data_IF_590453998845
#
_entry.id   IF_590453998845
#
_cell.length_a   1.000
_cell.length_b   1.000
_cell.length_c   1.000
_cell.angle_alpha   90.00
_cell.angle_beta   90.00
_cell.angle_gamma   90.00
#
_symmetry.space_group_name_H-M   'P 1'
#
loop_
_entity.id
_entity.type
_entity.pdbx_description
1 polymer ?
#
# COMPACT_ATOMS: atom_id res chain seq x y z
N UNK A 1 35.77 -21.24 -7.16
CA UNK A 1 35.15 -22.63 -6.89
C UNK A 1 34.09 -23.10 -8.07
N UNK A 2 34.59 -23.63 -9.28
CA UNK A 2 33.75 -24.26 -10.41
C UNK A 2 32.84 -25.48 -9.93
N UNK A 3 31.67 -25.50 -10.34
CA UNK A 3 31.03 -26.75 -10.43
C UNK A 3 30.11 -27.09 -11.80
N UNK A 4 30.75 -27.99 -12.94
CA UNK A 4 30.40 -28.53 -14.07
C UNK A 4 29.03 -29.42 -13.75
N UNK A 5 28.03 -28.64 -14.07
CA UNK A 5 27.28 -29.98 -14.78
C UNK A 5 27.06 -30.16 -16.52
N UNK A 6 27.57 -30.98 -16.76
CA UNK A 6 27.05 -31.25 -18.08
C UNK A 6 25.54 -32.31 -18.45
N UNK A 7 25.00 -31.88 -19.48
CA UNK A 7 23.73 -32.21 -20.41
C UNK A 7 23.41 -33.85 -20.81
N UNK A 8 22.63 -34.23 -21.46
CA UNK A 8 22.73 -35.02 -22.48
C UNK A 8 22.14 -34.70 -23.40
N UNK A 9 23.16 -34.27 -24.91
CA UNK A 9 22.63 -34.09 -26.18
C UNK A 9 21.41 -34.63 -26.33
N UNK A 10 20.41 -34.24 -27.39
CA UNK A 10 20.13 -35.29 -28.56
C UNK A 10 20.16 -34.17 -30.05
N UNK A 11 20.56 -34.78 -30.97
CA UNK A 11 20.86 -33.99 -32.03
C UNK A 11 19.39 -33.50 -33.22
N UNK A 12 19.98 -32.49 -33.81
CA UNK A 12 19.32 -32.66 -35.28
C UNK A 12 18.90 -30.82 -35.13
N UNK A 13 18.86 -30.23 -36.24
CA UNK A 13 19.78 -29.63 -37.14
C UNK A 13 19.06 -28.42 -38.26
N UNK A 14 19.75 -27.88 -38.87
CA UNK A 14 19.31 -26.72 -40.06
C UNK A 14 19.41 -25.46 -39.77
N UNK A 15 19.95 -24.73 -39.80
CA UNK A 15 20.33 -23.25 -39.80
C UNK A 15 18.99 -22.73 -40.59
N UNK A 16 19.31 -21.27 -40.17
CA UNK A 16 18.02 -20.41 -40.66
C UNK A 16 19.12 -18.70 -40.65
N UNK A 17 19.89 -18.21 -41.35
CA UNK A 17 20.34 -16.69 -40.87
C UNK A 17 19.31 -16.29 -41.45
N UNK A 18 18.58 -14.46 -40.34
CA UNK A 18 18.51 -13.48 -40.41
C UNK A 18 18.61 -12.08 -39.47
N UNK A 19 18.96 -11.26 -40.21
CA UNK A 19 19.68 -10.31 -38.98
C UNK A 19 18.26 -9.19 -39.17
N UNK A 20 18.26 -8.74 -38.14
CA UNK A 20 17.32 -7.42 -38.03
C UNK A 20 17.63 -7.04 -37.18
N UNK A 21 17.88 -5.33 -37.24
CA UNK A 21 18.62 -4.65 -36.60
C UNK A 21 17.61 -3.93 -35.89
N UNK A 22 17.42 -3.39 -34.38
CA UNK A 22 16.74 -2.28 -34.37
C UNK A 22 17.13 -1.76 -32.86
N UNK A 23 18.01 -0.72 -33.38
CA UNK A 23 18.25 0.72 -32.63
C UNK A 23 16.76 1.15 -31.51
N UNK A 24 16.80 0.71 -30.20
CA UNK A 24 17.63 1.69 -29.63
C UNK A 24 17.04 2.85 -28.39
N UNK A 25 17.31 1.88 -26.94
CA UNK A 25 16.40 3.06 -26.27
C UNK A 25 17.21 2.60 -24.80
N UNK A 26 18.09 3.59 -24.72
CA UNK A 26 19.24 3.47 -23.22
C UNK A 26 18.37 3.46 -22.22
N UNK A 27 18.61 2.27 -21.74
CA UNK A 27 18.29 2.16 -20.38
C UNK A 27 18.93 2.55 -19.34
N UNK A 28 18.50 3.33 -18.18
CA UNK A 28 18.99 3.49 -16.99
C UNK A 28 19.78 2.41 -16.36
N UNK A 29 21.41 2.52 -16.15
CA UNK A 29 22.08 1.28 -15.82
C UNK A 29 21.82 1.52 -14.45
N UNK A 30 21.68 0.43 -13.21
CA UNK A 30 22.20 0.28 -12.32
C UNK A 30 22.19 0.82 -10.72
N UNK A 31 21.15 0.87 -9.78
CA UNK A 31 21.17 1.03 -8.58
C UNK A 31 21.09 0.11 -7.61
N UNK A 32 21.70 -0.08 -7.05
CA UNK A 32 22.00 -0.97 -5.75
C UNK A 32 20.51 -1.80 -4.86
N UNK A 33 20.66 -2.60 -4.96
CA UNK A 33 19.57 -3.20 -4.37
C UNK A 33 19.47 -3.40 -2.60
N UNK A 34 19.34 -2.36 -1.77
CA UNK A 34 19.84 -2.59 -0.31
C UNK A 34 18.06 -3.49 0.57
N UNK A 35 18.31 -4.72 0.50
CA UNK A 35 17.75 -5.69 1.36
C UNK A 35 17.57 -5.20 2.67
N UNK A 36 17.31 -4.91 3.57
CA UNK A 36 16.55 -4.27 5.14
C UNK A 36 15.63 -5.39 5.52
N UNK A 37 16.33 -6.43 6.20
CA UNK A 37 15.79 -7.64 6.54
C UNK A 37 16.29 -6.86 8.59
N UNK A 38 15.00 -7.28 9.61
CA UNK A 38 14.99 -6.96 10.80
C UNK A 38 16.10 -8.40 11.74
N UNK A 39 16.84 -8.57 10.44
CA UNK A 39 18.21 -9.68 11.23
C UNK A 39 19.64 -9.19 10.46
N UNK A 40 20.22 -8.56 11.38
CA UNK A 40 21.88 -8.21 10.73
C UNK A 40 22.99 -9.08 10.92
N UNK A 41 23.10 -9.86 9.43
CA UNK A 41 23.79 -10.77 9.49
C UNK A 41 24.79 -10.07 8.12
N UNK A 42 25.82 -9.45 8.33
CA UNK A 42 26.86 -9.63 7.32
C UNK A 42 27.43 -10.42 7.02
N UNK A 43 27.81 -10.79 5.24
CA UNK A 43 28.70 -12.11 4.69
C UNK A 43 29.72 -10.99 3.34
N UNK A 44 30.59 -10.93 4.22
CA UNK A 44 31.97 -10.20 3.85
C UNK A 44 32.39 -11.18 2.33
N UNK A 45 32.21 -10.90 0.98
CA UNK A 45 33.32 -11.62 0.28
C UNK A 45 34.26 -10.87 -0.20
N UNK A 46 35.73 -11.42 0.47
CA UNK A 46 36.75 -11.31 0.02
C UNK A 46 37.69 -11.32 -1.51
N UNK A 47 37.37 -10.49 -1.76
CA UNK A 47 38.57 -11.03 -3.12
C UNK A 47 38.97 -9.82 -3.53
N UNK A 48 40.93 -9.59 -3.09
CA UNK A 48 41.97 -8.89 -2.89
C UNK A 48 42.07 -8.66 -4.93
N UNK A 49 42.22 -7.36 -4.65
CA UNK A 49 43.46 -6.57 -5.56
C UNK A 49 43.63 -4.96 -5.44
N UNK A 50 44.68 -4.46 -5.60
CA UNK A 50 45.20 -3.66 -5.30
C UNK A 50 44.71 -2.16 -4.42
N UNK A 51 45.58 -1.65 -3.32
CA UNK A 51 45.26 -0.76 -2.10
C UNK A 51 45.47 0.93 -3.43
N UNK A 52 44.42 1.23 -3.83
CA UNK A 52 44.81 2.69 -4.57
C UNK A 52 44.13 3.68 -2.99
N UNK A 53 44.68 4.38 -2.69
CA UNK A 53 43.65 4.99 -0.82
C UNK A 53 42.25 5.80 -1.12
N UNK A 54 41.73 5.22 -0.41
CA UNK A 54 40.42 4.80 -0.09
C UNK A 54 40.15 6.16 0.23
N UNK A 55 39.16 6.76 -0.15
CA UNK A 55 38.08 7.93 0.55
C UNK A 55 37.47 7.44 1.44
N UNK A 56 37.91 7.90 3.27
CA UNK A 56 36.52 7.46 4.04
C UNK A 56 35.49 7.46 3.54
N UNK A 57 35.23 6.15 3.38
CA UNK A 57 33.34 5.58 3.39
C UNK A 57 32.81 6.54 4.14
N UNK A 58 31.79 7.29 4.18
CA UNK A 58 30.82 8.26 5.36
C UNK A 58 30.31 6.32 5.99
N UNK A 59 29.87 5.87 6.52
CA UNK A 59 29.31 5.24 6.93
C UNK A 59 28.02 5.41 7.41
N UNK A 60 26.89 5.02 6.55
CA UNK A 60 25.59 5.82 6.79
C UNK A 60 25.18 4.86 8.18
N UNK A 61 24.50 5.23 8.85
CA UNK A 61 23.81 5.24 9.93
C UNK A 61 22.46 4.87 9.52
N UNK A 62 21.94 3.57 9.93
CA UNK A 62 20.67 3.21 9.62
C UNK A 62 19.61 4.44 10.25
N UNK A 63 19.84 4.70 11.47
CA UNK A 63 19.04 5.76 11.72
C UNK A 63 18.47 7.03 10.67
N UNK A 64 19.89 7.21 10.34
CA UNK A 64 19.62 8.31 8.78
C UNK A 64 18.74 7.96 8.12
N UNK A 65 18.65 6.92 7.64
CA UNK A 65 18.26 6.13 6.13
C UNK A 65 16.93 6.36 6.45
N UNK A 66 16.46 5.73 8.10
CA UNK A 66 15.15 5.92 8.69
C UNK A 66 13.95 7.28 8.77
N UNK A 67 15.34 8.13 9.28
CA UNK A 67 14.85 9.12 9.17
C UNK A 67 14.63 10.49 7.50
N UNK A 68 15.74 9.82 6.87
CA UNK A 68 15.19 10.42 5.55
C UNK A 68 14.13 9.65 4.66
N UNK A 69 13.49 8.73 5.09
CA UNK A 69 12.79 7.45 4.25
C UNK A 69 11.11 8.08 4.73
N UNK A 70 11.32 8.58 6.44
CA UNK A 70 10.09 8.91 6.97
C UNK A 70 9.72 10.40 6.36
N UNK A 71 10.57 11.12 6.49
CA UNK A 71 10.37 12.43 5.85
C UNK A 71 10.76 12.84 4.30
N UNK A 72 10.60 11.82 3.50
CA UNK A 72 10.20 11.72 2.23
C UNK A 72 8.73 11.01 2.45
N UNK A 73 8.32 10.44 3.20
CA UNK A 73 6.87 9.86 3.54
C UNK A 73 5.99 10.88 3.23
N UNK A 74 6.82 11.58 4.89
CA UNK A 74 5.80 12.81 5.55
C UNK A 74 5.22 13.85 4.52
N UNK A 75 6.55 14.26 3.79
CA UNK A 75 6.42 15.11 3.00
C UNK A 75 5.83 15.05 1.60
N UNK A 76 5.04 13.65 1.05
CA UNK A 76 4.79 13.52 0.52
C UNK A 76 3.46 12.68 0.66
N UNK A 77 2.88 12.54 1.97
CA UNK A 77 2.18 12.18 2.15
C UNK A 77 0.94 12.70 3.42
N UNK A 78 1.19 14.01 3.46
CA UNK A 78 0.82 14.71 4.43
C UNK A 78 -0.28 14.52 5.65
N UNK A 79 -1.38 13.94 4.87
CA UNK A 79 -2.12 13.46 5.40
C UNK A 79 -2.42 11.87 6.54
N UNK A 80 -1.27 11.36 6.22
CA UNK A 80 -0.60 10.24 7.37
C UNK A 80 -0.14 11.01 8.63
N UNK A 81 0.64 11.82 9.12
CA UNK A 81 1.32 12.31 9.85
C UNK A 81 2.93 11.59 10.11
N UNK A 82 3.94 12.08 10.20
CA UNK A 82 5.34 11.29 10.39
C UNK A 82 4.74 9.55 11.76
N UNK A 83 4.26 10.27 12.53
CA UNK A 83 4.55 8.86 13.59
C UNK A 83 3.68 8.09 12.70
N UNK A 84 2.81 7.81 12.00
CA UNK A 84 1.80 6.99 11.82
C UNK A 84 2.72 5.84 10.60
N UNK A 85 3.67 7.26 10.10
CA UNK A 85 4.78 6.60 8.65
C UNK A 85 5.28 5.98 9.86
N UNK A 86 6.19 6.53 10.59
CA UNK A 86 7.44 5.66 11.40
C UNK A 86 6.90 4.29 11.81
N UNK A 87 5.35 4.32 12.21
CA UNK A 87 5.25 3.15 13.34
C UNK A 87 4.98 1.70 11.47
N UNK A 88 4.52 2.50 10.52
CA UNK A 88 4.21 1.61 9.55
C UNK A 88 5.24 1.03 9.07
N UNK A 89 6.41 2.30 8.38
CA UNK A 89 8.09 1.55 7.90
C UNK A 89 8.67 0.58 9.53
N UNK A 90 8.52 0.78 10.39
CA UNK A 90 9.41 -0.04 11.46
C UNK A 90 8.06 -1.40 12.05
N UNK A 91 6.74 -1.43 11.61
CA UNK A 91 6.21 -2.59 11.53
C UNK A 91 6.79 -3.81 11.42
N UNK A 92 6.38 -4.67 12.28
CA UNK A 92 7.23 -6.22 12.25
C UNK A 92 6.31 -6.83 10.78
N UNK A 93 7.52 -7.44 9.80
CA UNK A 93 6.53 -8.34 8.56
C UNK A 93 6.19 -7.03 7.04
N UNK A 94 6.82 -5.82 7.98
CA UNK A 94 6.85 -4.29 7.17
C UNK A 94 7.98 -4.93 5.92
N UNK A 95 8.09 -4.72 4.09
CA UNK A 95 9.61 -4.77 3.68
C UNK A 95 9.65 -3.31 3.53
N UNK A 96 10.54 -2.78 3.02
CA UNK A 96 10.98 -1.43 2.37
C UNK A 96 11.81 -1.56 1.33
N UNK A 97 11.33 -0.86 0.42
CA UNK A 97 12.01 -1.16 -0.77
C UNK A 97 12.80 0.93 -1.14
N UNK A 98 13.66 0.79 -1.36
CA UNK A 98 14.37 2.57 -0.99
C UNK A 98 15.27 2.45 -2.52
N UNK A 99 14.73 3.54 -3.39
CA UNK A 99 15.40 3.82 -4.07
C UNK A 99 16.61 4.68 -4.10
N UNK A 100 18.27 4.40 -4.17
CA UNK A 100 18.93 5.62 -4.00
C UNK A 100 19.68 6.21 -5.75
N UNK A 101 20.21 7.29 -4.93
CA UNK A 101 21.01 7.50 -6.53
C UNK A 101 22.68 7.13 -5.69
N UNK A 102 23.43 7.08 -6.75
CA UNK A 102 25.02 6.76 -6.95
C UNK A 102 25.48 8.22 -5.87
N UNK A 103 26.18 8.14 -5.80
CA UNK A 103 27.43 9.40 -4.92
C UNK A 103 27.90 10.08 -5.80
N UNK A 104 28.12 9.94 -7.36
CA UNK A 104 28.85 10.60 -7.70
C UNK A 104 28.09 10.76 -8.91
N UNK A 105 26.53 10.50 -9.09
CA UNK A 105 25.29 11.46 -9.96
C UNK A 105 25.16 12.30 -9.44
N UNK A 106 24.98 12.08 -7.95
CA UNK A 106 24.24 13.53 -7.09
C UNK A 106 25.26 14.52 -7.29
N UNK A 107 27.17 14.48 -7.08
CA UNK A 107 27.71 15.23 -6.88
C UNK A 107 27.96 15.81 -8.49
N UNK A 108 27.48 15.28 -9.62
CA UNK A 108 27.67 15.89 -10.84
C UNK A 108 26.50 16.67 -11.11
N UNK A 109 25.51 16.48 -10.90
CA UNK A 109 23.69 17.14 -11.14
C UNK A 109 23.97 18.75 -10.23
N UNK A 110 24.72 17.91 -9.08
CA UNK A 110 24.86 20.05 -7.92
C UNK A 110 26.18 20.59 -9.06
N UNK A 111 26.70 20.33 -9.42
CA UNK A 111 28.17 20.73 -10.41
C UNK A 111 26.88 21.51 -11.95
N UNK A 112 26.18 20.27 -12.23
CA UNK A 112 25.50 21.00 -13.33
C UNK A 112 24.36 22.02 -13.42
N UNK A 113 24.25 22.30 -11.92
CA UNK A 113 22.11 23.21 -11.64
C UNK A 113 23.18 24.96 -12.01
N UNK A 114 24.71 25.06 -12.17
CA UNK A 114 24.80 26.64 -12.09
C UNK A 114 24.66 27.01 -13.97
N UNK A 115 24.24 26.00 -14.23
CA UNK A 115 23.85 26.57 -15.54
C UNK A 115 22.75 26.52 -16.53
N UNK A 116 21.41 25.75 -15.42
CA UNK A 116 20.19 25.71 -16.03
C UNK A 116 19.34 26.72 -15.48
N UNK A 117 19.54 28.19 -16.25
CA UNK A 117 18.24 28.99 -16.11
C UNK A 117 16.68 27.62 -15.83
N UNK A 118 16.44 28.03 -14.55
CA UNK A 118 14.71 26.93 -14.35
C UNK A 118 14.09 27.56 -15.31
N UNK A 119 13.61 26.60 -16.36
CA UNK A 119 12.35 26.35 -17.09
C UNK A 119 11.42 26.04 -15.77
N UNK A 120 10.78 27.13 -15.19
CA UNK A 120 9.32 26.91 -13.90
C UNK A 120 8.81 26.02 -14.67
N UNK A 121 8.61 24.62 -13.96
CA UNK A 121 7.79 24.17 -13.65
C UNK A 121 6.76 24.96 -12.58
N UNK A 122 5.59 25.46 -12.80
CA UNK A 122 4.79 25.95 -12.45
C UNK A 122 4.10 24.56 -11.02
N UNK A 123 4.25 24.87 -9.78
CA UNK A 123 3.77 24.42 -8.54
C UNK A 123 2.10 24.18 -8.59
N UNK A 124 1.09 22.90 -8.92
CA UNK A 124 0.40 23.11 -8.50
C UNK A 124 -0.07 23.46 -7.62
N UNK A 125 -1.01 24.37 -6.80
CA UNK A 125 -0.98 24.78 -5.40
C UNK A 125 -1.70 23.47 -4.76
N UNK A 126 -1.53 22.66 -4.25
CA UNK A 126 -2.01 21.74 -3.42
C UNK A 126 -2.41 22.50 -1.83
N UNK A 127 -3.70 22.92 -1.74
CA UNK A 127 -4.15 23.46 -0.84
C UNK A 127 -4.70 22.52 0.20
N UNK A 128 -3.58 22.38 1.33
CA UNK A 128 -4.17 21.61 2.46
C UNK A 128 -3.32 22.17 3.64
N UNK A 129 -4.09 23.09 3.85
CA UNK A 129 -4.12 24.01 5.32
C UNK A 129 -4.49 22.70 6.74
N UNK A 130 -3.12 21.89 7.15
CA UNK A 130 -3.39 21.04 8.11
C UNK A 130 -2.31 22.11 9.14
N UNK A 131 -2.91 22.12 10.14
CA UNK A 131 -2.16 22.64 11.14
C UNK A 131 -1.04 21.69 11.33
N UNK A 132 0.61 22.15 10.99
CA UNK A 132 1.47 20.85 10.85
C UNK A 132 1.98 21.02 12.39
N UNK A 133 2.02 19.93 12.67
CA UNK A 133 2.83 19.67 14.04
C UNK A 133 4.30 19.54 14.09
N UNK A 134 5.38 19.86 14.90
CA UNK A 134 6.85 20.40 14.78
C UNK A 134 7.31 19.55 14.48
N UNK A 135 7.22 18.21 13.79
CA UNK A 135 8.30 17.31 13.37
C UNK A 135 7.63 17.30 11.79
N UNK A 136 6.66 17.57 11.64
CA UNK A 136 6.31 18.19 10.39
C UNK A 136 7.09 18.89 9.79
N UNK A 137 7.45 20.17 10.10
CA UNK A 137 7.84 21.11 9.68
C UNK A 137 9.10 20.78 9.59
N UNK A 138 10.12 20.02 10.86
CA UNK A 138 11.57 19.61 10.50
C UNK A 138 11.89 18.72 9.64
N UNK A 139 11.06 17.83 9.11
CA UNK A 139 10.87 16.56 8.32
C UNK A 139 10.86 17.25 6.68
N UNK A 140 9.81 18.10 6.68
CA UNK A 140 9.47 18.77 5.43
C UNK A 140 10.87 19.74 5.34
N UNK A 141 11.33 20.13 5.96
CA UNK A 141 13.22 21.19 5.83
C UNK A 141 13.42 20.25 4.86
N UNK A 142 14.16 18.76 5.11
CA UNK A 142 15.00 18.05 3.96
C UNK A 142 14.48 17.94 3.06
N UNK A 143 13.04 17.69 2.26
CA UNK A 143 13.00 18.23 1.04
C UNK A 143 12.24 19.49 0.73
N UNK A 144 12.39 20.29 1.24
CA UNK A 144 11.92 21.46 0.52
C UNK A 144 12.98 22.43 -0.53
N UNK A 145 12.36 21.80 -1.62
CA UNK A 145 13.78 21.79 -2.91
C UNK A 145 13.28 23.30 -3.40
N UNK A 146 12.80 24.19 -2.36
CA UNK A 146 12.59 25.89 -2.21
C UNK A 146 13.76 26.10 -1.17
N UNK A 147 14.69 27.28 -1.67
CA UNK A 147 15.42 27.58 -1.20
C UNK A 147 15.18 28.79 0.14
N UNK A 148 13.99 28.90 0.53
CA UNK A 148 13.93 29.67 1.39
C UNK A 148 13.83 29.39 2.63
N UNK A 149 13.90 30.14 3.66
CA UNK A 149 14.59 30.44 5.24
C UNK A 149 13.26 30.01 5.48
N UNK A 150 12.44 28.90 7.00
CA UNK A 150 11.61 29.28 7.55
C UNK A 150 12.20 29.54 9.42
N UNK A 151 11.35 30.57 10.09
CA UNK A 151 11.92 30.73 10.96
C UNK A 151 11.53 29.36 12.20
N UNK A 152 12.69 29.34 13.05
CA UNK A 152 12.44 27.81 14.29
C UNK A 152 11.55 28.49 15.21
N UNK A 153 10.61 27.29 15.67
CA UNK A 153 9.84 27.28 17.01
C UNK A 153 9.81 26.21 18.03
N UNK A 154 10.62 26.26 18.88
CA UNK A 154 10.30 25.21 20.07
C UNK A 154 9.43 24.77 20.90
N UNK A 155 8.70 23.76 21.07
CA UNK A 155 8.62 23.24 22.41
C UNK A 155 8.54 21.17 22.80
N UNK A 156 8.48 22.04 24.09
CA UNK A 156 9.13 20.29 25.00
C UNK A 156 7.92 18.87 24.10
N UNK A 157 8.56 17.81 24.61
CA UNK A 157 7.24 16.32 24.95
C UNK A 157 7.76 15.66 26.00
N UNK A 158 6.85 15.45 26.75
CA UNK A 158 6.87 14.15 27.34
C UNK A 158 7.32 12.73 27.45
N UNK A 159 7.76 12.30 27.45
CA UNK A 159 8.25 10.44 27.31
C UNK A 159 6.88 10.02 28.44
N UNK A 160 7.01 8.67 27.94
CA UNK A 160 6.55 7.27 28.68
C UNK A 160 7.10 5.97 28.40
N UNK A 161 8.14 4.97 28.55
CA UNK A 161 8.75 4.16 28.06
C UNK A 161 7.88 3.21 27.65
N UNK A 162 8.40 2.12 26.67
CA UNK A 162 8.38 0.45 26.75
C UNK A 162 9.57 -0.12 26.16
N UNK A 163 10.51 -1.10 26.01
CA UNK A 163 11.42 -1.46 25.59
C UNK A 163 11.45 -2.45 24.42
N UNK A 164 12.34 -2.14 23.20
CA UNK A 164 12.83 -3.25 22.39
C UNK A 164 12.56 -2.94 21.24
N UNK A 165 11.46 -2.16 20.28
CA UNK A 165 11.46 -1.49 18.87
C UNK A 165 12.00 -0.24 18.59
N UNK A 166 12.63 0.08 17.59
CA UNK A 166 12.85 1.96 17.78
C UNK A 166 11.66 2.73 17.86
N UNK A 167 11.67 2.97 19.60
CA UNK A 167 10.60 3.85 19.68
C UNK A 167 10.07 5.39 18.94
N UNK A 168 8.99 5.89 18.90
CA UNK A 168 8.95 7.14 18.24
C UNK A 168 9.88 8.04 18.95
N UNK A 169 10.27 7.83 20.28
CA UNK A 169 11.19 8.78 21.42
C UNK A 169 12.52 8.70 20.80
N UNK A 170 13.02 7.55 20.39
CA UNK A 170 14.45 7.26 19.77
C UNK A 170 14.62 8.11 18.69
N UNK A 171 13.51 7.92 17.35
CA UNK A 171 13.56 8.83 16.32
C UNK A 171 13.88 9.88 16.23
N UNK A 172 13.22 10.59 17.07
CA UNK A 172 12.82 11.76 17.12
C UNK A 172 14.32 12.16 18.17
N UNK A 173 14.77 11.24 19.45
CA UNK A 173 16.31 12.10 19.64
C UNK A 173 17.20 11.46 18.07
N UNK A 174 17.42 12.67 18.60
CA UNK A 174 18.89 12.86 17.06
C UNK A 174 18.06 13.73 15.58
N UNK A 175 16.84 13.81 15.94
CA UNK A 175 16.04 14.27 14.04
C UNK A 175 16.35 15.75 13.84
N UNK A 176 16.93 16.30 14.95
CA UNK A 176 17.12 17.92 14.92
C UNK A 176 18.81 17.71 14.68
N UNK A 177 18.95 17.13 15.31
CA UNK A 177 21.15 17.06 14.67
C UNK A 177 20.87 16.79 13.28
N UNK A 178 20.02 15.80 12.64
CA UNK A 178 20.23 15.48 11.66
C UNK A 178 19.70 15.64 10.19
N UNK A 179 18.85 17.07 11.00
CA UNK A 179 18.20 17.94 10.14
C UNK A 179 19.29 19.10 9.59
N UNK A 180 19.60 19.30 11.06
CA UNK A 180 20.96 20.68 11.24
C UNK A 180 21.92 20.59 10.64
N UNK A 181 22.30 19.09 10.49
CA UNK A 181 23.54 18.92 9.64
C UNK A 181 23.21 19.02 8.13
N UNK A 182 21.98 18.30 7.77
CA UNK A 182 21.61 18.44 6.34
C UNK A 182 21.33 19.68 5.42
N UNK A 183 21.01 20.94 6.75
CA UNK A 183 20.84 22.19 6.05
C UNK A 183 22.53 22.52 6.58
N UNK A 184 23.44 21.90 7.14
CA UNK A 184 25.42 22.43 6.95
C UNK A 184 25.20 21.98 5.36
N UNK A 185 24.61 20.67 5.39
CA UNK A 185 25.40 19.81 3.97
C UNK A 185 24.82 21.11 2.85
N UNK A 186 23.38 21.66 3.28
CA UNK A 186 22.88 22.39 1.88
C UNK A 186 23.70 23.63 1.62
N UNK A 187 23.89 24.39 2.87
CA UNK A 187 24.50 25.89 2.95
C UNK A 187 26.30 25.41 2.53
N UNK A 188 26.96 24.21 2.53
CA UNK A 188 28.13 24.42 1.86
C UNK A 188 27.65 24.17 0.16
N UNK A 189 26.67 23.68 0.16
CA UNK A 189 26.57 23.66 -1.22
C UNK A 189 26.27 24.76 -2.15
N UNK A 190 25.44 25.91 -1.45
CA UNK A 190 24.98 27.47 -1.98
C UNK A 190 26.88 28.14 -1.88
N UNK A 191 27.35 27.57 -0.66
CA UNK A 191 28.49 29.26 -0.77
C UNK A 191 29.39 28.75 -2.00
N UNK A 192 29.50 26.92 -1.89
CA UNK A 192 30.84 26.27 -2.97
C UNK A 192 30.16 26.11 -3.96
N UNK A 193 29.26 26.53 -4.71
CA UNK A 193 28.85 26.80 -6.18
C UNK A 193 29.46 28.16 -7.09
N UNK A 194 29.86 29.10 -5.76
CA UNK A 194 30.65 29.79 -6.53
C UNK A 194 31.99 29.45 -7.11
N UNK A 195 32.24 28.83 -6.16
CA UNK A 195 33.99 28.10 -6.08
C UNK A 195 34.18 27.02 -7.44
N UNK A 196 32.97 26.30 -7.96
CA UNK A 196 32.63 25.21 -8.54
C UNK A 196 33.27 23.80 -8.01
N UNK A 197 33.23 23.93 -7.06
CA UNK A 197 33.96 22.52 -6.34
C UNK A 197 32.85 22.13 -4.84
N UNK A 198 32.34 21.58 -5.06
CA UNK A 198 31.17 21.06 -4.49
C UNK A 198 31.60 19.30 -3.54
N UNK A 199 32.23 19.51 -2.06
CA UNK A 199 33.25 18.46 -1.85
C UNK A 199 31.62 17.14 -1.58
N UNK A 200 32.62 15.74 -1.56
CA UNK A 200 31.89 14.78 -1.05
C UNK A 200 31.08 15.11 -0.26
N UNK A 201 31.28 15.58 1.05
CA UNK A 201 30.52 15.47 2.31
C UNK A 201 29.63 16.34 2.34
N UNK A 202 29.39 17.11 1.61
CA UNK A 202 28.10 17.80 1.27
C UNK A 202 27.19 16.99 0.62
N UNK A 203 27.15 16.03 0.23
CA UNK A 203 26.02 14.63 -0.01
C UNK A 203 26.18 14.02 0.96
N UNK A 204 24.15 13.78 1.73
CA UNK A 204 24.30 13.21 2.68
C UNK A 204 22.90 12.59 2.02
N UNK A 205 22.58 11.31 3.19
CA UNK A 205 21.69 10.42 2.79
C UNK A 205 20.52 10.93 2.14
N UNK A 206 20.01 11.89 2.32
CA UNK A 206 18.79 12.51 2.35
C UNK A 206 18.47 13.31 0.74
N UNK A 207 20.36 13.58 0.19
CA UNK A 207 20.43 13.72 -1.15
C UNK A 207 20.44 12.68 -2.00
N UNK A 208 20.72 10.94 -2.15
CA UNK A 208 20.69 9.89 -2.47
C UNK A 208 19.29 9.33 -2.67
N UNK A 209 18.60 9.23 -1.53
CA UNK A 209 17.10 8.76 -1.45
C UNK A 209 16.14 9.77 -2.31
N UNK A 210 15.73 9.01 -2.99
CA UNK A 210 14.65 9.34 -4.33
C UNK A 210 13.35 8.93 -3.94
N UNK A 211 13.04 7.40 -4.12
CA UNK A 211 11.93 7.24 -3.52
C UNK A 211 11.74 5.82 -2.61
N UNK A 212 10.62 5.82 -2.15
CA UNK A 212 10.50 4.74 -1.00
C UNK A 212 9.10 4.17 -1.33
N UNK A 213 9.31 2.77 -0.97
CA UNK A 213 7.89 2.03 -0.96
C UNK A 213 7.54 0.70 0.19
N UNK A 214 6.47 1.14 0.97
CA UNK A 214 6.83 0.13 2.44
C UNK A 214 5.28 -1.12 2.07
N UNK A 215 5.51 -2.15 1.87
CA UNK A 215 4.60 -3.24 1.49
C UNK A 215 5.24 -4.19 2.10
N UNK A 216 3.49 -5.18 2.85
CA UNK A 216 3.61 -6.12 3.44
C UNK A 216 3.07 -7.56 2.79
N UNK A 217 3.15 -8.75 3.24
CA UNK A 217 2.77 -10.28 2.37
C UNK A 217 2.34 -10.85 3.77
N UNK A 218 0.47 -10.68 3.37
CA UNK A 218 -0.45 -11.14 4.31
C UNK A 218 -0.94 -12.41 3.79
N UNK A 219 -1.11 -12.90 4.50
CA UNK A 219 -1.87 -14.66 4.27
C UNK A 219 -3.66 -14.22 4.68
N UNK A 220 -4.76 -14.12 4.07
CA UNK A 220 -5.98 -14.02 3.88
C UNK A 220 -6.52 -15.23 4.52
N UNK A 221 -7.71 -14.86 5.55
CA UNK A 221 -8.98 -15.67 5.46
C UNK A 221 -9.04 -17.04 4.68
N UNK A 222 -9.24 -16.87 3.29
CA UNK A 222 -9.22 -17.75 2.25
C UNK A 222 -8.38 -18.78 2.33
N UNK A 223 -6.83 -17.85 2.35
CA UNK A 223 -6.00 -19.02 2.15
C UNK A 223 -4.79 -17.92 1.22
N UNK A 224 -5.28 -16.97 0.40
CA UNK A 224 -4.75 -16.18 -0.77
C UNK A 224 -3.43 -15.61 -0.45
N UNK A 225 -2.62 -15.63 -0.84
CA UNK A 225 -1.34 -14.54 -0.53
C UNK A 225 -1.26 -13.12 -1.39
N UNK A 226 -1.26 -11.78 -0.29
CA UNK A 226 -1.60 -10.55 -0.85
C UNK A 226 -0.31 -10.08 -0.59
N UNK A 227 0.05 -8.88 -1.55
CA UNK A 227 0.98 -8.05 -1.27
C UNK A 227 0.66 -7.11 -0.89
N UNK A 228 0.15 -6.40 0.01
CA UNK A 228 0.00 -5.11 0.67
C UNK A 228 0.60 -4.30 0.56
N UNK A 229 0.51 -3.10 -0.66
CA UNK A 229 1.06 -1.59 -0.64
C UNK A 229 0.80 -1.04 0.17
N UNK A 230 1.21 -0.83 1.47
CA UNK A 230 0.81 0.52 2.39
C UNK A 230 1.38 1.71 2.04
N UNK A 231 2.75 1.90 1.52
CA UNK A 231 3.00 3.20 1.54
C UNK A 231 3.71 3.42 0.62
N UNK A 232 3.90 4.60 -0.58
CA UNK A 232 4.55 4.81 -1.98
C UNK A 232 4.84 6.18 -1.78
N UNK A 233 6.09 6.69 -2.07
CA UNK A 233 6.21 8.30 -1.98
C UNK A 233 7.71 8.22 -3.02
N UNK A 234 7.79 9.30 -3.72
CA UNK A 234 8.32 9.78 -4.67
C UNK A 234 8.65 10.97 -4.96
N UNK A 235 10.25 11.36 -4.33
CA UNK A 235 10.81 12.86 -3.92
C UNK A 235 10.22 13.83 -5.45
N UNK A 236 9.58 14.85 -4.73
CA UNK A 236 9.00 15.74 -6.03
C UNK A 236 9.51 16.12 -6.55
N UNK A 237 10.68 16.50 -6.99
CA UNK A 237 11.78 16.69 -7.95
C UNK A 237 11.48 15.47 -8.89
N UNK A 238 11.68 14.49 -8.73
CA UNK A 238 12.02 13.78 -9.42
C UNK A 238 10.54 12.75 -10.10
N UNK A 239 9.37 13.46 -9.70
CA UNK A 239 7.87 12.84 -9.92
C UNK A 239 7.76 13.15 -11.52
N UNK A 240 7.12 12.36 -12.70
CA UNK A 240 7.04 11.95 -13.51
C UNK A 240 8.08 11.29 -14.17
N UNK A 241 9.08 10.87 -13.71
CA UNK A 241 10.17 10.16 -14.73
C UNK A 241 10.37 8.79 -14.45
N UNK A 242 8.80 8.15 -14.26
CA UNK A 242 8.66 6.78 -14.28
C UNK A 242 9.33 6.29 -13.18
N UNK A 243 10.30 7.23 -11.82
CA UNK A 243 10.76 6.29 -10.79
C UNK A 243 9.51 5.24 -10.12
N UNK A 244 8.01 5.67 -9.93
CA UNK A 244 6.50 5.04 -9.39
C UNK A 244 6.58 4.07 -10.39
N UNK A 245 6.67 3.84 -11.42
CA UNK A 245 6.14 3.13 -12.41
C UNK A 245 7.51 2.21 -12.18
N UNK A 246 8.73 2.38 -12.21
CA UNK A 246 9.23 1.37 -11.81
C UNK A 246 9.60 0.65 -10.72
N UNK A 247 9.27 1.08 -9.33
CA UNK A 247 8.81 0.61 -8.07
C UNK A 247 7.70 -0.36 -8.92
N UNK A 248 6.34 0.02 -9.24
CA UNK A 248 5.00 -0.57 -10.21
C UNK A 248 5.84 -2.23 -10.04
N UNK A 249 6.50 -1.78 -11.33
CA UNK A 249 7.35 -3.16 -11.94
C UNK A 249 8.06 -3.89 -11.54
N UNK A 250 8.88 -3.16 -10.30
CA UNK A 250 8.98 -4.41 -9.52
C UNK A 250 8.33 -5.06 -8.46
N UNK A 251 7.32 -4.52 -7.99
CA UNK A 251 6.33 -5.27 -7.08
C UNK A 251 5.58 -6.18 -7.67
N UNK A 252 5.44 -6.07 -8.50
CA UNK A 252 4.41 -7.11 -9.79
C UNK A 252 6.04 -8.18 -9.74
N UNK A 253 7.30 -7.87 -9.75
CA UNK A 253 8.10 -9.44 -10.15
C UNK A 253 7.88 -9.86 -9.00
N UNK A 254 7.65 -11.38 -8.80
CA UNK A 254 7.21 -12.01 -7.54
C UNK A 254 8.60 -12.61 -7.28
N UNK A 255 9.73 -12.55 -8.23
CA UNK A 255 11.19 -13.13 -8.00
C UNK A 255 12.03 -12.23 -6.94
N UNK A 256 10.95 -10.76 -7.29
CA UNK A 256 11.71 -10.04 -6.03
C UNK A 256 11.22 -9.58 -4.70
N UNK A 257 9.74 -9.50 -4.55
CA UNK A 257 8.63 -9.64 -3.71
C UNK A 257 8.98 -10.60 -2.90
N UNK A 258 8.85 -12.04 -3.67
CA UNK A 258 8.15 -13.30 -3.14
C UNK A 258 6.97 -13.39 -3.65
N UNK A 259 6.34 -14.88 -3.87
CA UNK A 259 5.35 -15.20 -4.58
C UNK A 259 4.07 -14.43 -4.06
N UNK A 260 3.29 -14.43 -4.48
CA UNK A 260 1.68 -13.75 -4.09
C UNK A 260 0.77 -14.00 -5.26
N UNK A 261 -0.41 -14.31 -4.72
CA UNK A 261 -1.62 -14.10 -6.01
C UNK A 261 -2.26 -12.87 -6.10
N UNK A 262 -2.34 -11.76 -5.55
CA UNK A 262 -3.16 -10.58 -5.61
C UNK A 262 -2.12 -9.49 -4.65
N UNK A 263 -1.77 -8.24 -5.90
CA UNK A 263 -1.24 -7.06 -5.22
C UNK A 263 -2.54 -6.20 -4.72
N UNK A 264 -2.62 -5.20 -3.74
CA UNK A 264 -3.55 -5.19 -3.42
C UNK A 264 -2.84 -3.23 -2.78
N UNK A 265 -3.73 -2.18 -3.16
CA UNK A 265 -2.75 -0.83 -2.77
C UNK A 265 -4.68 -0.13 -2.36
N UNK A 266 -4.10 1.15 -1.27
CA UNK A 266 -5.26 2.09 -1.16
C UNK A 266 -4.75 3.41 -1.93
N UNK A 267 -5.55 3.84 -2.90
CA UNK A 267 -4.99 4.81 -3.98
C UNK A 267 -6.16 5.87 -3.14
N UNK A 268 -5.24 7.16 -2.97
CA UNK A 268 -5.64 8.32 -2.66
C UNK A 268 -6.70 8.52 -3.81
N UNK A 269 -7.41 9.91 -4.21
CA UNK A 269 -8.21 10.15 -5.47
C UNK A 269 -7.41 10.99 -6.39
N UNK A 270 -6.81 10.95 -6.11
CA UNK A 270 -5.45 11.84 -6.58
C UNK A 270 -4.54 10.24 -7.62
N UNK A 271 -4.25 9.84 -6.40
CA UNK A 271 -3.03 8.34 -6.99
C UNK A 271 -4.03 7.38 -7.47
N UNK A 272 -5.71 7.18 -7.91
CA UNK A 272 -6.20 6.55 -8.99
C UNK A 272 -5.85 5.82 -10.54
N UNK A 273 -5.42 7.15 -11.07
CA UNK A 273 -4.93 7.31 -12.31
C UNK A 273 -3.89 5.94 -12.62
N UNK A 274 -2.85 6.85 -11.57
CA UNK A 274 -1.32 6.22 -11.77
C UNK A 274 -2.04 4.69 -11.40
N UNK A 275 -2.94 3.86 -10.21
CA UNK A 275 -2.44 2.50 -9.81
C UNK A 275 -3.12 2.14 -11.66
N UNK A 276 -4.16 2.87 -11.93
CA UNK A 276 -5.07 2.07 -13.47
C UNK A 276 -4.14 2.01 -14.23
N UNK A 277 -3.21 2.77 -14.59
CA UNK A 277 -2.22 2.78 -15.77
C UNK A 277 -1.21 1.56 -15.33
N UNK A 278 -1.09 1.05 -14.07
CA UNK A 278 -0.41 -0.05 -13.94
C UNK A 278 -1.08 -1.33 -13.79
N UNK A 279 -2.72 -1.11 -14.29
CA UNK A 279 -2.83 -2.26 -14.08
C UNK A 279 -4.01 -2.37 -13.06
N UNK A 280 -4.28 -2.02 -11.96
CA UNK A 280 -4.85 -2.52 -10.62
C UNK A 280 -6.56 -1.75 -11.18
N UNK A 281 -7.13 -2.29 -10.30
CA UNK A 281 -8.66 -2.11 -10.81
C UNK A 281 -9.18 -1.70 -9.34
N UNK A 282 -10.14 -0.53 -9.69
CA UNK A 282 -10.80 -0.43 -8.83
C UNK A 282 -12.36 -1.30 -8.44
N UNK A 283 -12.68 -1.82 -8.88
CA UNK A 283 -13.62 -3.03 -8.94
C UNK A 283 -14.48 -3.48 -7.82
N UNK A 284 -15.38 -3.20 -7.26
CA UNK A 284 -16.11 -3.24 -6.03
C UNK A 284 -16.53 -4.57 -5.68
N UNK A 285 -16.85 -5.18 -6.45
CA UNK A 285 -17.23 -6.93 -6.10
C UNK A 285 -15.43 -7.51 -6.24
N UNK A 286 -14.69 -7.42 -7.34
CA UNK A 286 -13.34 -7.63 -6.75
C UNK A 286 -12.73 -7.75 -5.83
N UNK A 287 -12.75 -6.20 -5.42
CA UNK A 287 -12.18 -5.85 -4.05
C UNK A 287 -12.80 -6.09 -2.83
N UNK A 288 -14.08 -6.84 -2.81
CA UNK A 288 -14.74 -7.11 -1.59
C UNK A 288 -14.49 -7.93 -1.00
N UNK A 289 -13.57 -9.08 -2.19
CA UNK A 289 -12.86 -10.28 -1.50
C UNK A 289 -11.93 -9.79 -0.35
N UNK A 290 -11.17 -8.41 -0.71
CA UNK A 290 -10.34 -8.09 0.20
C UNK A 290 -10.45 -7.37 1.49
N UNK A 291 -11.49 -7.35 1.61
CA UNK A 291 -12.40 -6.33 2.61
C UNK A 291 -11.87 -6.55 4.18
N UNK A 292 -11.09 -7.62 4.36
CA UNK A 292 -10.34 -8.00 5.66
C UNK A 292 -9.35 -6.74 5.71
N UNK A 293 -8.19 -6.62 4.64
CA UNK A 293 -7.37 -5.25 4.21
C UNK A 293 -8.02 -3.99 4.98
N UNK A 294 -9.31 -3.67 4.04
CA UNK A 294 -9.58 -2.30 4.23
C UNK A 294 -9.15 -1.25 5.57
N UNK A 295 -8.24 -1.09 5.49
CA UNK A 295 -7.65 -0.49 6.84
C UNK A 295 -8.60 1.00 6.90
N UNK A 296 -8.16 1.56 8.27
CA UNK A 296 -8.79 3.14 8.88
C UNK A 296 -8.67 4.11 7.69
N UNK A 297 -7.84 4.31 6.27
CA UNK A 297 -7.54 4.89 5.68
C UNK A 297 -8.90 5.74 4.98
N UNK A 298 -8.88 6.55 5.51
CA UNK A 298 -10.35 7.74 5.37
C UNK A 298 -10.36 7.96 3.61
N UNK A 299 -11.27 8.51 2.85
CA UNK A 299 -10.59 8.94 1.24
C UNK A 299 -9.74 8.32 0.37
N UNK A 300 -9.44 7.02 0.59
CA UNK A 300 -8.81 5.53 -0.19
C UNK A 300 -9.63 5.26 -0.74
N UNK A 301 -9.49 4.39 -1.78
CA UNK A 301 -10.11 3.18 -2.52
C UNK A 301 -9.04 2.71 -2.32
N UNK A 302 -9.80 1.39 -2.10
CA UNK A 302 -9.11 -0.51 -2.19
C UNK A 302 -8.61 -0.28 -3.98
N UNK A 303 -7.78 -1.18 -4.64
CA UNK A 303 -7.60 -1.55 -5.61
C UNK A 303 -6.52 -2.69 -5.58
N UNK A 304 -7.46 -3.30 -6.42
CA UNK A 304 -6.07 -4.84 -6.67
C UNK A 304 -5.92 -5.12 -8.27
N UNK A 305 -4.55 -5.67 -7.97
CA UNK A 305 -4.23 -6.09 -9.24
C UNK A 305 -3.50 -7.54 -9.05
N UNK A 306 -4.43 -8.40 -10.42
CA UNK A 306 -4.34 -10.00 -10.63
C UNK A 306 -3.34 -10.02 -11.65
N UNK A 307 -1.92 -10.84 -10.51
CA UNK A 307 -1.10 -11.10 -11.68
C UNK A 307 -1.73 -12.27 -12.39
N UNK A 308 -0.73 -11.84 -13.82
CA UNK A 308 -1.37 -13.30 -15.02
C UNK A 308 -0.81 -14.71 -14.66
N UNK A 309 -1.38 -15.73 -14.85
CA UNK A 309 -1.63 -17.27 -14.38
C UNK A 309 -0.10 -17.43 -14.76
N UNK A 310 0.68 -17.30 -16.30
CA UNK A 310 1.52 -17.72 -16.64
C UNK A 310 2.77 -16.59 -16.26
N UNK A 311 3.54 -16.92 -15.01
CA UNK A 311 4.86 -15.67 -14.81
C UNK A 311 5.90 -16.31 -15.05
N UNK A 312 6.00 -17.67 -15.97
CA UNK A 312 7.24 -18.25 -16.27
C UNK A 312 7.03 -18.28 -17.77
N UNK A 313 8.45 -17.35 -18.11
CA UNK A 313 8.75 -17.16 -19.87
C UNK A 313 8.34 -18.65 -20.60
N UNK A 314 9.23 -19.19 -19.73
CA UNK A 314 9.51 -20.97 -20.79
C UNK A 314 8.03 -21.92 -21.59
N UNK A 315 6.56 -21.23 -20.66
CA UNK A 315 5.36 -21.91 -21.45
C UNK A 315 4.95 -20.65 -22.52
N UNK A 316 5.26 -19.30 -22.86
CA UNK A 316 4.82 -18.62 -23.70
C UNK A 316 5.15 -18.83 -25.14
N UNK A 317 4.15 -19.70 -25.81
CA UNK A 317 4.06 -20.09 -26.85
C UNK A 317 4.66 -19.20 -28.29
N UNK A 318 5.23 -19.05 -29.09
CA UNK A 318 5.65 -17.61 -29.85
C UNK A 318 4.71 -17.65 -30.87
N UNK A 319 4.16 -18.61 -31.02
CA UNK A 319 3.09 -19.08 -32.44
C UNK A 319 1.79 -18.95 -31.97
N UNK A 320 1.16 -18.45 -31.12
CA UNK A 320 -0.23 -18.51 -30.55
C UNK A 320 -0.28 -16.72 -30.91
N UNK A 321 -1.13 -16.50 -31.89
CA UNK A 321 -2.10 -15.27 -32.24
C UNK A 321 -3.47 -15.39 -31.77
N UNK A 322 -3.62 -14.67 -30.45
CA UNK A 322 -5.38 -14.35 -30.36
C UNK A 322 -5.59 -12.69 -30.55
N UNK A 323 -6.97 -12.88 -31.59
CA UNK A 323 -7.22 -11.52 -31.54
C UNK A 323 -7.62 -10.90 -30.17
N UNK A 324 -6.76 -10.06 -29.85
CA UNK A 324 -6.80 -9.24 -27.76
C UNK A 324 -8.52 -8.84 -27.88
N UNK A 325 -8.49 -7.85 -28.87
CA UNK A 325 -9.94 -7.62 -29.12
C UNK A 325 -11.13 -8.15 -28.97
N UNK A 326 -10.89 -8.99 -29.72
CA UNK A 326 -12.24 -10.55 -29.84
C UNK A 326 -12.18 -10.70 -28.38
N UNK A 327 -11.10 -11.21 -27.22
CA UNK A 327 -10.77 -11.74 -26.41
C UNK A 327 -11.17 -10.85 -25.25
N UNK A 328 -11.31 -9.53 -24.89
CA UNK A 328 -11.43 -8.48 -24.47
C UNK A 328 -13.34 -8.09 -24.55
N UNK A 329 -13.57 -8.40 -25.80
CA UNK A 329 -14.74 -8.35 -26.02
C UNK A 329 -15.58 -9.44 -25.28
N UNK A 330 -15.08 -10.53 -25.58
CA UNK A 330 -15.96 -12.02 -24.69
C UNK A 330 -15.78 -11.79 -23.19
N UNK A 331 -14.57 -11.22 -22.50
CA UNK A 331 -14.69 -11.34 -21.16
C UNK A 331 -15.40 -9.95 -20.94
N UNK A 332 -15.82 -8.98 -21.53
CA UNK A 332 -16.59 -7.70 -21.09
C UNK A 332 -17.92 -8.53 -20.94
N UNK A 333 -18.36 -9.18 -22.18
CA UNK A 333 -19.33 -9.90 -22.46
C UNK A 333 -19.81 -10.65 -21.14
N UNK A 334 -18.93 -11.57 -21.28
CA UNK A 334 -18.72 -12.53 -19.92
C UNK A 334 -19.46 -12.06 -18.21
N UNK A 335 -18.09 -10.81 -18.53
CA UNK A 335 -18.64 -10.55 -17.00
C UNK A 335 -19.89 -9.42 -16.74
N UNK A 336 -20.49 -8.98 -18.19
CA UNK A 336 -21.96 -8.68 -17.91
C UNK A 336 -22.75 -9.45 -17.75
N UNK A 337 -22.25 -10.60 -18.37
CA UNK A 337 -23.67 -11.70 -18.04
C UNK A 337 -23.52 -12.39 -16.99
N UNK A 338 -22.18 -12.72 -16.07
CA UNK A 338 -22.02 -12.80 -14.88
C UNK A 338 -22.51 -12.08 -13.98
N UNK A 339 -22.90 -10.63 -13.96
CA UNK A 339 -23.35 -9.62 -12.83
C UNK A 339 -24.95 -9.89 -13.29
N UNK A 340 -25.59 -9.98 -14.53
CA UNK A 340 -26.54 -10.14 -14.53
C UNK A 340 -27.41 -11.37 -13.82
N UNK A 341 -26.52 -12.30 -13.85
CA UNK A 341 -26.55 -13.53 -12.91
C UNK A 341 -27.00 -13.92 -11.83
N UNK A 342 -25.68 -12.62 -10.99
CA UNK A 342 -25.78 -12.23 -9.99
C UNK A 342 -27.25 -11.85 -9.23
N UNK A 343 -27.80 -10.37 -9.95
CA UNK A 343 -28.07 -9.92 -9.35
C UNK A 343 -29.79 -10.38 -9.77
N UNK A 344 -30.12 -11.53 -10.40
CA UNK A 344 -31.57 -11.77 -10.71
C UNK A 344 -30.95 -13.02 -9.40
N UNK A 345 -30.19 -13.38 -9.01
CA UNK A 345 -30.19 -14.24 -7.66
C UNK A 345 -30.04 -13.79 -6.80
N UNK A 346 -30.04 -12.46 -5.94
CA UNK A 346 -29.79 -11.83 -5.08
C UNK A 346 -31.35 -11.22 -5.11
N UNK A 347 -31.80 -10.48 -5.71
CA UNK A 347 -33.08 -10.53 -6.11
C UNK A 347 -34.12 -11.82 -5.67
N UNK A 348 -34.04 -12.68 -6.52
CA UNK A 348 -34.99 -13.65 -5.92
C UNK A 348 -34.68 -14.07 -4.10
N UNK A 349 -33.53 -14.07 -3.47
CA UNK A 349 -32.89 -14.54 -2.49
C UNK A 349 -33.87 -13.56 -1.34
N UNK A 350 -33.61 -12.10 -1.79
CA UNK A 350 -34.50 -11.40 -1.06
C UNK A 350 -35.80 -11.10 -1.14
N UNK A 351 -36.54 -11.61 -2.59
CA UNK A 351 -37.72 -12.07 -2.01
C UNK A 351 -38.22 -13.21 -0.90
N UNK A 352 -37.37 -14.41 -1.46
CA UNK A 352 -37.82 -15.18 -0.56
C UNK A 352 -37.75 -15.25 1.04
N UNK A 353 -36.83 -14.09 1.38
CA UNK A 353 -36.38 -13.84 2.94
C UNK A 353 -37.55 -12.92 3.03
N UNK A 354 -38.38 -11.83 2.59
CA UNK A 354 -39.19 -11.32 2.87
C UNK A 354 -40.64 -11.94 2.95
N UNK A 355 -40.77 -13.25 1.92
CA UNK A 355 -41.96 -14.22 2.22
C UNK A 355 -41.68 -15.19 3.08
N UNK A 356 -40.60 -15.14 3.57
CA UNK A 356 -40.51 -16.28 4.68
C UNK A 356 -40.71 -15.18 5.75
N UNK A 357 -40.01 -13.75 6.18
CA UNK A 357 -40.98 -12.84 6.88
C UNK A 357 -42.27 -12.98 7.18
N UNK A 358 -43.35 -12.84 5.99
CA UNK A 358 -44.19 -12.95 6.33
C UNK A 358 -45.10 -13.93 6.49
N UNK A 359 -44.71 -15.06 6.18
CA UNK A 359 -45.01 -16.47 6.52
C UNK A 359 -44.94 -17.04 8.45
N UNK A 360 -43.54 -16.17 8.53
CA UNK A 360 -43.46 -16.59 9.72
C UNK A 360 -44.39 -15.44 10.71
N UNK A 361 -44.94 -14.32 10.67
CA UNK A 361 -45.90 -13.43 11.07
C UNK A 361 -47.16 -14.18 11.02
N UNK A 362 -47.59 -14.51 10.04
CA UNK A 362 -49.03 -15.32 9.49
C UNK A 362 -49.13 -16.68 10.62
N UNK A 363 -47.45 -17.10 11.06
CA UNK A 363 -48.34 -18.78 11.57
C UNK A 363 -48.26 -17.95 13.03
N UNK A 364 -47.27 -17.12 13.13
CA UNK A 364 -47.40 -16.72 15.21
C UNK A 364 -48.85 -16.06 14.91
N UNK A 365 -49.20 -15.27 14.27
CA UNK A 365 -50.93 -15.07 14.14
C UNK A 365 -52.12 -16.08 14.47
N UNK A 366 -51.67 -17.09 13.53
CA UNK A 366 -52.55 -18.20 13.58
C UNK A 366 -52.19 -19.20 14.75
N UNK A 367 -51.24 -18.89 15.26
CA UNK A 367 -50.69 -19.85 16.72
C UNK A 367 -51.81 -19.41 17.76
N UNK A 368 -51.72 -17.25 17.25
CA UNK A 368 -52.59 -16.65 18.91
C UNK A 368 -54.02 -17.15 18.62
N UNK A 369 -53.98 -17.41 17.19
CA UNK A 369 -55.67 -17.59 17.27
C UNK A 369 -56.39 -18.62 17.57
N UNK A 370 -55.76 -19.74 17.34
CA UNK A 370 -55.87 -20.90 17.86
C UNK A 370 -56.10 -21.29 19.54
N UNK A 371 -55.24 -20.60 20.08
CA UNK A 371 -54.88 -20.35 21.11
C UNK A 371 -56.36 -19.75 22.51
N UNK A 372 -56.44 -18.70 21.25
CA UNK A 372 -57.69 -18.04 21.88
C UNK A 372 -59.18 -18.62 21.68
N UNK A 373 -59.68 -19.57 20.40
CA UNK A 373 -60.34 -20.27 20.03
C UNK A 373 -60.30 -21.79 21.11
N UNK A 374 -59.23 -22.27 21.40
CA UNK A 374 -59.43 -23.07 22.46
C UNK A 374 -59.50 -22.63 24.05
N UNK A 375 -58.57 -21.49 24.19
CA UNK A 375 -59.69 -20.66 25.66
C UNK A 375 -61.10 -20.73 25.60
N UNK A 376 -62.35 -20.05 24.37
CA UNK A 376 -63.22 -19.98 24.18
C UNK A 376 -63.96 -21.53 24.27
N UNK A 377 -63.55 -22.32 23.47
CA UNK A 377 -63.96 -23.35 24.03
C UNK A 377 -64.30 -24.33 25.80
N UNK A 378 -63.27 -23.87 26.42
CA UNK A 378 -62.50 -24.08 27.82
C UNK A 378 -63.66 -23.10 28.37
N UNK A 379 -63.64 -21.93 28.37
CA UNK A 379 -64.65 -20.93 29.02
C UNK A 379 -66.17 -21.53 28.63
N UNK A 380 -66.38 -21.80 27.39
CA UNK A 380 -67.84 -22.35 27.22
C UNK A 380 -68.33 -23.88 27.57
N UNK A 381 -67.00 -24.17 27.90
CA UNK A 381 -67.42 -25.53 28.61
C UNK A 381 -67.74 -25.17 30.26
N UNK A 382 -66.96 -24.27 30.77
CA UNK A 382 -66.77 -23.80 32.38
C UNK A 382 -68.19 -22.93 32.44
N UNK A 383 -68.99 -22.21 31.18
CA UNK A 383 -70.04 -21.70 31.57
C UNK A 383 -71.42 -23.00 31.47
N UNK A 384 -71.36 -24.13 30.75
CA UNK A 384 -72.37 -25.47 30.58
C UNK A 384 -72.26 -26.21 31.83
N UNK A 385 -71.15 -25.69 32.24
CA UNK A 385 -70.85 -26.51 33.65
C UNK A 385 -71.05 -25.56 34.99
N UNK A 386 -71.16 -24.68 35.10
CA UNK A 386 -71.85 -22.95 36.05
C UNK A 386 -73.35 -23.12 35.76
N UNK A 387 -73.82 -24.06 34.83
CA UNK A 387 -75.97 -23.82 35.39
C UNK A 387 -75.85 -24.75 36.53
N UNK A 388 -75.38 -24.16 37.64
CA UNK A 388 -75.57 -25.02 38.61
C UNK A 388 -75.59 -23.61 40.07
N UNK A 389 -76.68 -23.10 40.30
CA UNK A 389 -76.70 -22.08 41.26
C UNK A 389 -75.91 -22.02 42.26
N UNK A 390 -74.70 -21.41 42.50
CA UNK A 390 -74.54 -20.13 44.46
C UNK A 390 -73.20 -19.56 43.48
N UNK A 391 -73.63 -18.66 44.14
CA UNK A 391 -72.69 -17.74 44.95
C UNK A 391 -71.02 -17.36 44.59
N UNK A 392 -70.79 -16.33 44.32
CA UNK A 392 -69.62 -15.70 44.77
C UNK A 392 -68.02 -15.78 43.70
N UNK A 393 -67.98 -14.39 43.29
CA UNK A 393 -66.70 -13.55 43.09
C UNK A 393 -65.38 -13.83 42.33
N UNK A 394 -65.49 -12.50 41.69
CA UNK A 394 -64.28 -11.92 41.45
C UNK A 394 -63.04 -12.06 40.82
N UNK A 395 -62.69 -11.47 39.64
CA UNK A 395 -61.46 -10.97 39.48
C UNK A 395 -60.56 -12.03 37.86
N UNK A 396 -60.50 -11.71 37.22
CA UNK A 396 -59.00 -11.40 36.43
C UNK A 396 -59.07 -10.97 35.35
N UNK A 397 -58.58 -9.04 35.46
CA UNK A 397 -58.04 -8.60 34.33
C UNK A 397 -56.37 -8.73 34.64
N UNK A 398 -55.51 -8.47 34.03
CA UNK A 398 -54.33 -8.58 33.58
C UNK A 398 -53.83 -10.32 33.17
N UNK A 399 -53.63 -9.60 31.17
CA UNK A 399 -52.42 -10.50 30.82
C UNK A 399 -52.44 -10.02 29.56
N UNK A 400 -52.37 -9.11 29.53
CA UNK A 400 -52.13 -8.61 27.43
C UNK A 400 -50.72 -7.86 27.24
N UNK A 401 -49.94 -7.41 28.73
CA UNK A 401 -49.05 -6.00 28.09
C UNK A 401 -47.62 -6.58 28.04
N UNK A 402 -47.59 -7.95 27.31
CA UNK A 402 -46.16 -8.61 27.62
C UNK A 402 -45.42 -8.97 26.16
N UNK A 403 -46.17 -8.92 25.21
CA UNK A 403 -45.55 -9.55 23.72
C UNK A 403 -45.33 -8.66 23.00
N UNK A 404 -44.90 -7.34 22.62
CA UNK A 404 -43.81 -6.83 21.75
C UNK A 404 -43.02 -5.87 22.39
N UNK A 405 -41.77 -6.83 22.36
CA UNK A 405 -40.15 -6.55 22.54
C UNK A 405 -39.59 -7.88 21.81
#
# INVERSE_FOLDING_TARGET
MSYYITAPADEQNETGTAQSASRGREGWKGGGIVRANSSIREQSCQGNRPKTQTAKETEIKNEDVLRAVVALLDTSLPDIGPRDMHETVHYPGIYTVILSRDHADVLEDYRGRASQKRTSFTPVPCKTTVKANCTSNMLAELYSDSEDSPEETSEEIIAVETSGSWSWEQFCEGLQEFVDEAKDRKERRAVQREDGKIPPSAVGVESLIVAAACYELKILSTGDMVLQLSLLAVRKRYRHLGIGSYIMELLKTQSVVGKYDTLVAHADTDAIGFFKGHGLTDDLLLNDQFKELKDEWTNSILMSYLPPFTTDLEMRNPGFSLNLREVEMDMDMAKSQALFAYQQQVTCVTRLLEEVKILHKQMIRNRLNRNIQNQGHKTKKKHSLQNLPSKHQRVLEFEVLYLLE
#
